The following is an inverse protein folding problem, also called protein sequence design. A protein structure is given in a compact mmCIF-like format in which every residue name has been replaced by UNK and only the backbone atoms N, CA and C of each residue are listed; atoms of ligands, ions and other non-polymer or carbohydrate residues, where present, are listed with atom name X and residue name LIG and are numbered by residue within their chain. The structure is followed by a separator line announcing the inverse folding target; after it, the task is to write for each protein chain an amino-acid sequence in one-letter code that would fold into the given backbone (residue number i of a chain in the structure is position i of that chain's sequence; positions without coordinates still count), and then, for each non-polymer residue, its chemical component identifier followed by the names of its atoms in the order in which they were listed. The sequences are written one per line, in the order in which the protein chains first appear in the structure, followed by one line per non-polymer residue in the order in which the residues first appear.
data_IF_578576664665
#
_entry.id   IF_578576664665
#
_cell.length_a   1.000
_cell.length_b   1.000
_cell.length_c   1.000
_cell.angle_alpha   90.00
_cell.angle_beta   90.00
_cell.angle_gamma   90.00
#
_symmetry.space_group_name_H-M   'P 1'
#
loop_
_entity.id
_entity.type
_entity.pdbx_description
1 polymer ?
#
# COMPACT_ATOMS: atom_id res chain seq x y z
N UNK A 1 4.36 6.48 22.62
CA UNK A 1 4.09 5.35 21.18
C UNK A 1 5.77 5.01 21.28
N UNK A 2 5.34 3.37 21.34
CA UNK A 2 6.76 3.04 21.16
C UNK A 2 6.80 2.43 19.43
N UNK A 3 8.01 3.22 18.43
CA UNK A 3 8.15 2.31 16.80
C UNK A 3 9.29 1.91 17.45
N UNK A 4 9.61 0.52 16.87
CA UNK A 4 11.00 -0.03 16.33
C UNK A 4 10.64 -0.65 15.25
N UNK A 5 11.74 -0.08 14.57
CA UNK A 5 12.22 -0.58 13.06
C UNK A 5 13.17 -1.49 12.78
N UNK A 6 12.88 -2.07 11.94
CA UNK A 6 14.11 -3.67 11.43
C UNK A 6 14.41 -3.83 10.29
N UNK A 7 15.35 -3.04 9.73
CA UNK A 7 16.10 -3.45 8.16
C UNK A 7 16.83 -4.85 8.05
N UNK A 8 15.82 -5.70 7.49
CA UNK A 8 16.82 -7.10 7.34
C UNK A 8 17.96 -7.14 6.72
N UNK A 9 18.76 -8.73 7.20
CA UNK A 9 20.30 -8.21 6.28
C UNK A 9 19.71 -9.29 4.88
N UNK A 10 20.95 -9.72 4.42
CA UNK A 10 20.46 -10.67 3.55
C UNK A 10 20.02 -12.42 3.72
N UNK A 11 19.30 -13.10 3.13
CA UNK A 11 18.68 -12.40 1.75
C UNK A 11 17.29 -11.38 1.60
N UNK A 12 16.94 -11.10 2.51
CA UNK A 12 15.69 -10.18 2.85
C UNK A 12 15.87 -8.49 2.29
N UNK A 13 17.23 -8.61 2.77
CA UNK A 13 17.39 -7.21 2.42
C UNK A 13 17.02 -5.94 1.35
N UNK A 14 17.07 -6.59 0.20
CA UNK A 14 16.59 -6.25 -1.63
C UNK A 14 15.42 -6.40 -1.89
N UNK A 15 14.21 -7.22 -0.58
CA UNK A 15 13.20 -7.31 -0.58
C UNK A 15 12.19 -6.59 0.43
N UNK A 16 12.57 -6.44 1.11
CA UNK A 16 12.06 -6.05 2.70
C UNK A 16 12.62 -4.90 2.83
N UNK A 17 11.69 -3.52 2.95
CA UNK A 17 12.52 -2.43 3.12
C UNK A 17 12.40 -1.88 5.02
N UNK A 18 11.52 -2.31 5.19
CA UNK A 18 11.32 -2.66 6.61
C UNK A 18 10.82 -3.65 7.23
N UNK A 19 10.40 -3.87 8.45
CA UNK A 19 9.72 -4.37 9.32
C UNK A 19 9.42 -3.44 10.67
N UNK A 20 8.03 -3.38 11.35
CA UNK A 20 8.23 -2.03 11.87
C UNK A 20 7.08 -2.71 12.90
N UNK A 21 7.69 -2.89 13.82
CA UNK A 21 6.50 -2.67 15.28
C UNK A 21 5.96 -1.59 16.00
N UNK A 22 4.99 -1.70 15.89
CA UNK A 22 4.31 -0.06 16.40
C UNK A 22 3.47 -0.18 17.62
N UNK A 23 3.15 0.43 18.87
CA UNK A 23 2.11 0.54 19.89
C UNK A 23 1.87 2.04 20.51
N UNK A 24 0.48 2.60 20.55
CA UNK A 24 0.35 3.25 21.16
C UNK A 24 0.11 3.51 22.59
N UNK A 25 -0.19 4.11 23.29
CA UNK A 25 -0.81 4.55 24.73
C UNK A 25 -2.24 4.43 24.77
N UNK A 26 -3.13 4.79 23.79
CA UNK A 26 -4.24 5.21 23.77
C UNK A 26 -4.72 4.58 22.58
N UNK A 27 -6.12 3.63 22.60
CA UNK A 27 -6.61 3.33 20.96
C UNK A 27 -7.68 4.51 20.69
N UNK A 28 -7.56 4.87 19.73
CA UNK A 28 -8.68 6.23 18.57
C UNK A 28 -8.62 5.03 17.82
N UNK A 29 -9.93 4.96 17.39
CA UNK A 29 -10.80 4.48 16.06
C UNK A 29 -10.79 4.84 15.28
N UNK A 30 -10.17 5.55 13.90
CA UNK A 30 -10.88 6.26 13.01
C UNK A 30 -11.45 5.60 11.46
N UNK A 31 -11.99 6.01 10.97
CA UNK A 31 -11.79 5.48 9.84
C UNK A 31 -11.22 6.52 9.02
N UNK A 32 -10.41 6.17 8.06
CA UNK A 32 -9.32 6.92 7.04
C UNK A 32 -9.90 6.19 5.31
N UNK A 33 -9.69 7.38 4.69
CA UNK A 33 -9.45 7.29 2.74
C UNK A 33 -8.09 6.99 2.97
N UNK A 34 -7.79 5.68 2.34
CA UNK A 34 -6.13 5.83 2.17
C UNK A 34 -6.04 6.10 0.65
N UNK A 35 -4.91 6.88 0.23
CA UNK A 35 -5.12 7.08 -1.15
C UNK A 35 -4.56 5.89 -1.58
N UNK A 36 -4.51 6.09 -2.92
CA UNK A 36 -3.94 4.40 -3.55
C UNK A 36 -2.41 4.99 -3.75
N UNK A 37 -2.07 3.37 -3.96
CA UNK A 37 -0.30 2.90 -3.93
C UNK A 37 -0.27 2.10 -4.41
N UNK A 38 1.19 2.17 -5.28
CA UNK A 38 1.86 0.77 -5.56
C UNK A 38 2.81 0.07 -4.84
N UNK A 39 2.18 0.45 -3.64
CA UNK A 39 3.38 -0.20 -2.32
C UNK A 39 2.63 -1.61 -1.89
N UNK A 40 3.40 -2.59 -1.29
CA UNK A 40 2.67 -3.36 -1.03
C UNK A 40 3.42 -3.98 0.52
N UNK A 41 2.45 -4.55 1.68
CA UNK A 41 3.00 -4.77 3.12
C UNK A 41 1.99 -5.94 3.29
N UNK A 42 2.78 -6.26 4.36
CA UNK A 42 2.01 -7.00 5.11
C UNK A 42 1.62 -6.49 6.78
N UNK A 43 0.40 -6.50 7.35
CA UNK A 43 0.20 -6.15 8.35
C UNK A 43 -0.66 -7.22 9.53
N UNK A 44 -0.09 -7.03 10.16
CA UNK A 44 -0.66 -7.89 11.49
C UNK A 44 -1.30 -7.22 12.96
N UNK A 45 -2.23 -7.21 12.98
CA UNK A 45 -3.37 -6.59 14.28
C UNK A 45 -3.12 -7.39 15.43
N UNK A 46 -2.47 -6.79 16.28
CA UNK A 46 -2.52 -7.54 17.94
C UNK A 46 -3.21 -7.46 18.88
N UNK A 47 -3.88 -6.68 18.43
CA UNK A 47 -5.31 -5.89 19.64
C UNK A 47 -6.22 -6.77 19.21
N UNK A 48 -6.20 -7.11 18.10
CA UNK A 48 -8.11 -7.41 17.72
C UNK A 48 -7.25 -8.59 16.13
N UNK A 49 -8.13 -9.93 16.28
CA UNK A 49 -8.20 -10.96 14.89
C UNK A 49 -8.76 -10.48 13.91
N UNK A 50 -9.14 -8.87 13.65
CA UNK A 50 -9.54 -8.33 12.51
C UNK A 50 -9.12 -7.20 12.14
N UNK A 51 -8.97 -6.39 10.77
CA UNK A 51 -9.37 -4.94 10.10
C UNK A 51 -10.49 -5.02 9.50
N UNK A 52 -11.17 -3.77 9.49
CA UNK A 52 -12.07 -3.42 8.56
C UNK A 52 -11.73 -2.36 7.56
N UNK A 53 -12.33 -2.82 6.21
CA UNK A 53 -12.62 -1.80 5.27
C UNK A 53 -13.77 -1.88 4.62
N UNK A 54 -14.09 -1.10 3.98
CA UNK A 54 -15.36 -0.44 3.85
C UNK A 54 -15.73 0.02 2.28
N UNK A 55 -16.60 -0.67 1.62
CA UNK A 55 -16.89 -0.67 0.07
C UNK A 55 -17.45 0.80 -0.06
N UNK A 56 -17.89 1.21 -1.18
CA UNK A 56 -18.04 2.78 -1.74
C UNK A 56 -19.03 3.10 -1.03
N UNK A 57 -20.38 1.96 -0.31
CA UNK A 57 -21.68 2.30 -0.25
C UNK A 57 -21.50 2.41 1.46
N UNK A 58 -20.33 2.46 1.81
CA UNK A 58 -20.44 2.10 3.56
C UNK A 58 -20.26 1.36 4.14
N UNK A 59 -20.44 -0.22 3.47
CA UNK A 59 -20.43 -1.47 4.49
C UNK A 59 -19.47 -1.88 4.68
N UNK A 60 -19.27 -2.14 5.72
CA UNK A 60 -18.19 -2.97 6.53
C UNK A 60 -17.58 -4.66 6.02
N UNK A 61 -16.78 -4.45 5.71
CA UNK A 61 -16.40 -5.99 5.62
C UNK A 61 -15.05 -6.21 6.65
N UNK A 62 -15.69 -7.40 7.47
CA UNK A 62 -13.82 -7.52 8.36
C UNK A 62 -12.99 -8.45 7.48
N UNK A 63 -11.71 -8.57 7.73
CA UNK A 63 -10.51 -8.70 7.06
C UNK A 63 -9.40 -9.74 8.34
N UNK A 64 -9.29 -10.74 8.00
CA UNK A 64 -8.20 -11.06 9.24
C UNK A 64 -7.60 -10.60 9.63
N UNK A 65 -6.96 -10.69 11.19
CA UNK A 65 -6.10 -9.71 11.76
C UNK A 65 -4.68 -10.17 11.38
N UNK A 66 -4.03 -10.91 10.49
CA UNK A 66 -2.99 -10.80 9.57
C UNK A 66 -3.16 -11.05 8.06
N UNK A 67 -2.65 -10.01 7.08
CA UNK A 67 -3.17 -9.77 5.79
C UNK A 67 -2.25 -9.40 5.13
N UNK A 68 -1.94 -9.46 3.75
CA UNK A 68 -1.40 -8.68 3.00
C UNK A 68 -2.37 -7.38 1.96
N UNK A 69 -1.80 -6.54 2.02
CA UNK A 69 -2.57 -5.13 1.45
C UNK A 69 -2.15 -5.31 0.42
N UNK A 70 -2.14 -5.42 -0.96
CA UNK A 70 -2.02 -5.87 -2.02
C UNK A 70 -2.09 -4.20 -2.90
N UNK A 71 -1.21 -3.98 -3.97
CA UNK A 71 -1.47 -2.95 -4.31
C UNK A 71 -1.98 -2.03 -4.70
N UNK A 72 -2.64 -0.82 -5.01
CA UNK A 72 -3.97 -0.29 -5.12
C UNK A 72 -4.08 0.92 -6.02
N UNK A 73 -4.85 0.68 -6.80
CA UNK A 73 -5.50 1.64 -7.82
C UNK A 73 -6.11 2.64 -7.59
N UNK A 74 -7.05 2.56 -6.71
CA UNK A 74 -8.08 3.69 -6.21
C UNK A 74 -8.08 3.78 -4.57
N UNK A 75 -8.50 4.55 -4.09
CA UNK A 75 -8.65 4.98 -2.89
C UNK A 75 -9.94 3.83 -2.29
N UNK A 76 -9.56 3.87 -1.07
CA UNK A 76 -9.91 3.00 0.23
C UNK A 76 -10.21 3.11 1.51
N UNK A 77 -11.64 2.73 1.75
CA UNK A 77 -12.25 2.97 3.42
C UNK A 77 -11.46 2.12 4.05
N UNK A 78 -10.45 2.38 4.98
CA UNK A 78 -10.55 1.31 6.42
C UNK A 78 -10.56 2.38 7.48
N UNK A 79 -10.83 1.07 8.05
CA UNK A 79 -10.56 1.65 10.08
C UNK A 79 -9.17 1.51 10.65
N UNK A 80 -8.83 2.86 10.83
CA UNK A 80 -7.58 2.68 11.44
C UNK A 80 -7.75 3.04 12.97
N UNK A 81 -7.06 1.86 13.69
CA UNK A 81 -7.14 2.02 14.90
C UNK A 81 -5.49 3.07 15.62
N UNK A 82 -5.20 4.34 16.13
CA UNK A 82 -4.32 4.25 16.09
C UNK A 82 -3.66 4.06 17.87
N UNK A 83 -2.99 4.14 17.85
CA UNK A 83 -2.63 3.03 19.44
C UNK A 83 -2.36 2.11 19.39
N UNK A 84 -3.07 1.11 18.70
CA UNK A 84 -3.19 0.08 18.71
C UNK A 84 -1.59 -0.75 18.23
N UNK A 85 -1.55 -1.84 19.00
CA UNK A 85 -0.18 -2.58 18.75
C UNK A 85 -0.19 -3.61 17.56
N UNK A 86 0.42 -3.42 16.14
CA UNK A 86 0.50 -3.95 15.32
C UNK A 86 2.35 -4.30 14.64
N UNK A 87 2.51 -5.34 13.63
CA UNK A 87 3.27 -5.61 13.22
C UNK A 87 3.14 -5.30 11.55
N UNK A 88 4.26 -4.72 10.94
CA UNK A 88 3.82 -4.29 9.68
C UNK A 88 4.92 -4.82 8.96
N UNK A 89 5.10 -5.20 7.68
CA UNK A 89 6.18 -5.18 6.62
C UNK A 89 5.76 -4.75 5.34
N UNK A 90 7.12 -3.70 5.05
CA UNK A 90 6.89 -2.92 3.98
C UNK A 90 7.94 -3.82 2.62
N UNK A 91 7.19 -4.51 1.18
CA UNK A 91 8.09 -4.91 0.10
C UNK A 91 8.96 -3.66 -0.73
N UNK A 92 10.00 -4.11 -0.84
CA UNK A 92 10.55 -3.04 -2.11
C UNK A 92 9.59 -3.08 -3.11
N UNK A 93 9.30 -2.52 -4.06
CA UNK A 93 8.43 -2.45 -5.04
C UNK A 93 8.76 -3.89 -5.84
N UNK A 94 7.69 -4.74 -6.60
CA UNK A 94 7.98 -5.63 -7.03
C UNK A 94 8.34 -7.16 -5.83
N UNK A 95 9.00 -6.39 -5.42
CA UNK A 95 9.09 -7.75 -4.14
C UNK A 95 8.33 -8.80 -3.22
N UNK A 96 6.68 -8.33 -3.32
CA UNK A 96 6.22 -8.81 -2.99
C UNK A 96 5.45 -9.96 -3.25
N UNK A 97 5.67 -10.02 -4.73
CA UNK A 97 5.39 -11.39 -5.64
C UNK A 97 6.42 -12.64 -5.33
N UNK A 98 7.57 -12.61 -4.33
CA UNK A 98 8.30 -13.52 -3.80
C UNK A 98 7.16 -14.46 -2.70
N UNK A 99 6.48 -13.63 -2.00
CA UNK A 99 5.91 -13.86 -0.78
C UNK A 99 4.49 -14.40 -1.29
N UNK A 100 3.87 -13.51 -2.06
CA UNK A 100 2.13 -13.94 -2.46
C UNK A 100 2.32 -14.55 -3.60
N UNK A 101 3.18 -15.07 -4.41
CA UNK A 101 3.18 -15.99 -5.54
C UNK A 101 2.40 -15.66 -6.58
N UNK A 102 1.84 -16.34 -7.70
CA UNK A 102 1.32 -15.90 -8.77
C UNK A 102 0.34 -15.27 -8.22
N UNK A 103 -0.46 -15.39 -6.90
CA UNK A 103 -1.78 -14.44 -6.56
C UNK A 103 -1.76 -12.98 -6.46
N UNK A 104 -0.40 -12.10 -6.88
CA UNK A 104 -0.38 -10.99 -6.47
C UNK A 104 -0.54 -9.97 -7.05
N UNK A 105 -1.08 -10.51 -8.51
CA UNK A 105 -2.21 -9.55 -9.48
C UNK A 105 -3.50 -9.54 -9.24
N UNK A 106 -4.42 -10.67 -8.71
CA UNK A 106 -5.33 -11.10 -7.58
C UNK A 106 -5.51 -10.02 -6.55
N UNK A 107 -4.36 -9.82 -5.72
CA UNK A 107 -4.39 -8.75 -4.67
C UNK A 107 -4.28 -7.69 -5.08
N UNK A 108 -4.70 -7.13 -6.18
CA UNK A 108 -4.85 -6.07 -6.34
C UNK A 108 -5.95 -5.14 -6.04
N UNK A 109 -6.06 -3.83 -5.17
CA UNK A 109 -7.30 -3.20 -4.52
C UNK A 109 -7.79 -4.18 -3.51
N UNK A 110 -7.17 -5.63 -2.98
CA UNK A 110 -7.62 -6.54 -2.12
C UNK A 110 -7.15 -6.14 -1.01
N UNK A 111 -7.05 -6.81 0.64
CA UNK A 111 -6.88 -7.27 1.56
C UNK A 111 -6.97 -8.74 1.03
N UNK A 112 -5.61 -9.32 1.60
CA UNK A 112 -6.09 -10.72 1.10
C UNK A 112 -5.06 -10.96 2.89
N UNK A 113 -6.16 -12.44 3.27
CA UNK A 113 -5.70 -12.92 4.63
C UNK A 113 -4.67 -13.78 4.26
N UNK A 114 -3.55 -13.62 5.22
CA UNK A 114 -2.12 -14.86 4.83
C UNK A 114 -2.79 -16.05 5.07
N UNK A 115 -3.48 -16.57 5.67
CA UNK A 115 -3.73 -18.15 5.32
C UNK A 115 -3.90 -18.48 4.27
N UNK A 116 -5.14 -17.24 3.41
CA UNK A 116 -5.39 -17.61 2.15
C UNK A 116 -3.62 -17.40 1.06
N UNK A 117 -2.69 -17.61 1.56
CA UNK A 117 -1.15 -17.22 0.70
C UNK A 117 -0.31 -18.33 1.10
N UNK A 118 -0.30 -18.55 2.73
CA UNK A 118 0.64 -18.60 3.86
C UNK A 118 -0.30 -20.28 4.32
N UNK A 119 -0.89 -20.92 3.94
CA UNK A 119 -2.27 -21.74 4.67
C UNK A 119 -2.29 -21.49 6.22
N UNK A 120 -1.74 -22.43 6.92
CA UNK A 120 -1.55 -22.91 8.39
C UNK A 120 -0.24 -22.02 8.79
N UNK A 121 0.67 -21.44 8.31
CA UNK A 121 1.61 -20.60 8.43
C UNK A 121 1.61 -18.87 8.62
N UNK A 122 0.44 -18.79 8.05
CA UNK A 122 -0.16 -17.38 7.70
C UNK A 122 -1.43 -17.38 8.56
N UNK A 123 -2.10 -18.37 9.49
CA UNK A 123 -3.09 -18.39 10.06
C UNK A 123 -2.61 -18.43 11.38
N UNK A 124 -1.21 -18.85 12.26
CA UNK A 124 -0.74 -18.72 13.11
C UNK A 124 0.18 -17.85 13.42
N UNK A 125 0.23 -16.91 12.45
CA UNK A 125 1.32 -15.86 12.54
C UNK A 125 1.35 -15.01 13.50
N UNK A 126 -0.01 -14.27 13.92
CA UNK A 126 -0.61 -13.94 14.66
C UNK A 126 -0.23 -13.95 15.82
N UNK A 127 -0.70 -15.35 16.51
CA UNK A 127 -0.35 -16.04 17.76
C UNK A 127 1.23 -16.14 18.18
N UNK A 128 2.19 -16.59 17.45
CA UNK A 128 3.33 -16.31 17.19
C UNK A 128 3.71 -15.17 17.79
N UNK A 129 3.17 -13.88 17.50
CA UNK A 129 3.40 -12.34 17.33
C UNK A 129 3.27 -12.27 18.98
N UNK A 130 1.88 -12.35 18.85
CA UNK A 130 1.60 -12.31 20.20
C UNK A 130 2.21 -13.21 21.53
N UNK A 131 2.85 -14.31 20.93
CA UNK A 131 3.60 -15.29 22.81
C UNK A 131 5.46 -14.17 22.40
N UNK A 132 5.51 -13.34 21.65
CA UNK A 132 7.05 -12.53 21.75
C UNK A 132 6.44 -12.20 23.19
N UNK A 133 8.11 -12.38 23.98
CA UNK A 133 8.22 -11.75 25.09
C UNK A 133 8.50 -10.40 25.08
N UNK A 134 9.24 -9.85 24.12
CA UNK A 134 9.25 -8.40 23.83
C UNK A 134 9.00 -8.15 22.09
N UNK A 135 8.94 -6.55 21.81
CA UNK A 135 8.83 -6.16 20.22
C UNK A 135 9.98 -6.77 19.43
N UNK A 136 11.18 -6.38 19.77
CA UNK A 136 12.40 -7.02 19.06
C UNK A 136 12.03 -8.37 19.28
N UNK A 137 11.88 -9.34 20.04
CA UNK A 137 11.39 -10.90 19.89
C UNK A 137 10.42 -10.74 18.13
N UNK A 138 9.02 -9.77 18.55
CA UNK A 138 8.23 -10.38 17.85
C UNK A 138 8.80 -9.92 15.94
N UNK A 139 9.53 -8.91 16.30
CA UNK A 139 10.29 -8.68 14.75
C UNK A 139 11.23 -9.70 14.28
N UNK A 140 11.70 -10.78 15.13
CA UNK A 140 12.79 -11.37 14.67
C UNK A 140 11.91 -12.81 14.27
N UNK A 141 10.29 -13.05 15.20
CA UNK A 141 9.57 -14.06 14.63
C UNK A 141 8.63 -13.79 13.26
N UNK A 142 8.61 -12.18 13.00
CA UNK A 142 8.16 -11.84 11.98
C UNK A 142 9.73 -12.30 10.39
N UNK A 143 11.09 -11.83 10.47
CA UNK A 143 11.60 -12.03 9.51
C UNK A 143 11.76 -13.12 9.78
N UNK A 144 11.78 -14.03 10.40
CA UNK A 144 12.18 -16.08 10.52
C UNK A 144 10.48 -16.40 9.30
N UNK A 145 9.83 -16.12 10.02
CA UNK A 145 8.78 -16.29 8.88
C UNK A 145 8.81 -15.78 7.47
N UNK A 146 8.97 -14.84 7.00
CA UNK A 146 9.85 -14.22 5.62
C UNK A 146 10.26 -14.90 5.60
N UNK A 147 11.24 -15.14 6.17
CA UNK A 147 12.90 -16.10 5.20
C UNK A 147 12.21 -17.95 4.69
N UNK A 148 10.78 -18.34 5.68
CA UNK A 148 10.69 -19.44 5.26
C UNK A 148 9.31 -19.26 3.96
N UNK A 149 8.67 -18.48 4.23
CA UNK A 149 7.91 -18.14 2.83
C UNK A 149 8.68 -17.93 1.24
N UNK A 150 9.63 -17.11 1.36
CA UNK A 150 10.40 -16.89 0.34
C UNK A 150 10.65 -17.79 -0.62
N UNK A 151 9.82 -17.04 -1.96
CA UNK A 151 9.68 -18.37 -2.29
C UNK A 151 10.41 -17.92 -3.90
N UNK A 152 11.25 -18.66 -4.88
CA UNK A 152 11.94 -18.61 -6.28
C UNK A 152 13.24 -17.78 -6.10
N UNK A 153 13.39 -17.57 -6.99
CA UNK A 153 15.29 -16.62 -6.84
C UNK A 153 14.66 -15.46 -6.18
N UNK A 154 16.02 -14.82 -6.03
CA UNK A 154 15.59 -13.73 -5.13
C UNK A 154 15.79 -12.09 -6.05
N UNK A 155 16.48 -12.45 -7.24
CA UNK A 155 16.27 -11.46 -8.59
C UNK A 155 15.46 -10.98 -8.74
N UNK A 156 14.76 -9.61 -8.79
CA UNK A 156 13.54 -9.33 -9.17
C UNK A 156 13.70 -9.60 -10.91
N UNK A 157 12.65 -8.86 -11.68
CA UNK A 157 12.99 -8.82 -13.10
C UNK A 157 14.09 -7.54 -13.19
N UNK A 158 15.15 -7.58 -14.16
CA UNK A 158 15.96 -5.94 -14.08
C UNK A 158 14.91 -5.27 -15.13
N UNK A 159 14.22 -5.19 -16.19
CA UNK A 159 13.45 -4.79 -17.35
C UNK A 159 12.23 -4.39 -16.71
N UNK A 160 11.30 -5.10 -15.86
CA UNK A 160 10.18 -4.52 -14.74
C UNK A 160 11.02 -3.54 -14.07
N UNK A 161 12.17 -3.68 -13.12
CA UNK A 161 12.51 -2.88 -12.28
C UNK A 161 12.85 -1.87 -13.35
N UNK A 162 13.26 -1.43 -14.21
CA UNK A 162 13.89 -0.58 -15.03
C UNK A 162 12.60 0.13 -15.71
N UNK A 163 11.51 -0.50 -15.89
CA UNK A 163 9.90 0.15 -16.56
C UNK A 163 9.55 1.00 -15.27
N UNK A 164 9.81 0.18 -14.20
CA UNK A 164 9.00 1.03 -12.76
C UNK A 164 9.59 2.13 -12.51
N UNK A 165 11.18 2.12 -12.24
CA UNK A 165 11.64 3.44 -12.54
C UNK A 165 11.53 4.55 -13.53
N UNK A 166 11.40 4.21 -14.75
CA UNK A 166 10.84 5.26 -15.79
C UNK A 166 9.75 5.52 -15.74
N UNK A 167 8.71 5.03 -15.66
CA UNK A 167 7.25 5.42 -15.33
C UNK A 167 7.20 6.38 -14.25
N UNK A 168 7.82 5.84 -12.71
CA UNK A 168 7.78 6.47 -11.73
C UNK A 168 8.01 7.85 -12.17
N UNK A 169 9.15 7.99 -12.84
CA UNK A 169 9.45 9.62 -13.25
C UNK A 169 8.82 10.60 -14.51
N UNK A 170 7.58 9.61 -15.12
CA UNK A 170 6.84 10.11 -16.04
C UNK A 170 7.06 9.67 -17.38
N UNK A 171 7.78 9.04 -17.67
CA UNK A 171 7.92 8.46 -19.14
C UNK A 171 6.59 7.51 -19.20
N UNK A 172 6.40 7.56 -20.62
CA UNK A 172 5.42 6.86 -21.27
C UNK A 172 5.32 5.45 -21.47
N UNK A 173 4.44 4.72 -21.03
CA UNK A 173 4.34 3.22 -21.86
C UNK A 173 5.15 2.68 -22.61
N UNK A 174 4.79 3.48 -23.69
CA UNK A 174 5.15 2.92 -25.24
C UNK A 174 6.74 3.43 -25.35
N UNK A 175 6.92 4.62 -24.84
CA UNK A 175 8.66 4.18 -25.06
C UNK A 175 8.91 3.94 -23.99
N UNK A 176 8.70 3.42 -22.70
CA UNK A 176 9.13 2.70 -21.85
C UNK A 176 9.57 0.88 -22.81
N UNK A 177 8.68 0.62 -23.42
CA UNK A 177 8.54 -0.39 -24.15
C UNK A 177 9.40 -0.53 -25.50
N UNK A 178 9.59 0.76 -26.13
CA UNK A 178 10.54 0.87 -27.06
C UNK A 178 12.23 0.61 -25.90
N UNK A 179 12.33 1.37 -25.34
CA UNK A 179 13.94 1.39 -24.81
C UNK A 179 14.18 -0.05 -23.89
N UNK A 180 12.80 -0.55 -23.66
CA UNK A 180 13.51 -1.90 -23.00
C UNK A 180 13.54 -3.31 -24.81
N UNK A 181 13.14 -2.70 -25.25
CA UNK A 181 12.84 -3.55 -26.51
C UNK A 181 12.30 -4.91 -26.61
N UNK A 182 10.83 -4.31 -25.67
CA UNK A 182 10.20 -5.64 -24.89
C UNK A 182 8.48 -5.26 -25.94
N UNK A 183 7.76 -5.91 -26.37
CA UNK A 183 6.65 -6.17 -26.60
C UNK A 183 5.71 -5.55 -25.57
N UNK A 184 4.91 -4.18 -25.90
CA UNK A 184 3.71 -3.88 -24.71
C UNK A 184 3.24 -4.76 -24.10
N UNK A 185 2.78 -6.22 -24.57
CA UNK A 185 1.59 -7.44 -24.49
C UNK A 185 3.02 -8.22 -23.24
N UNK A 186 4.60 -7.86 -23.70
CA UNK A 186 5.20 -8.85 -22.98
C UNK A 186 5.52 -7.77 -21.59
N UNK A 187 6.37 -6.49 -21.85
CA UNK A 187 5.96 -5.58 -20.26
C UNK A 187 4.54 -5.84 -19.67
N UNK A 188 3.68 -5.35 -20.02
CA UNK A 188 2.72 -5.65 -19.60
C UNK A 188 2.44 -7.01 -18.56
N UNK A 189 2.65 -8.03 -18.67
CA UNK A 189 2.27 -9.51 -18.48
C UNK A 189 3.12 -9.86 -17.51
N UNK A 190 4.72 -9.48 -17.56
CA UNK A 190 5.99 -9.27 -16.67
C UNK A 190 5.32 -8.22 -15.80
N UNK A 191 5.23 -6.89 -15.97
CA UNK A 191 5.09 -5.88 -14.60
C UNK A 191 3.99 -6.17 -14.12
N UNK A 192 2.35 -6.65 -14.49
CA UNK A 192 1.93 -6.73 -14.21
C UNK A 192 1.87 -8.17 -12.75
N UNK A 193 2.59 -9.25 -13.07
CA UNK A 193 2.82 -10.66 -12.61
C UNK A 193 3.68 -9.83 -11.17
N UNK A 194 5.08 -9.24 -11.25
CA UNK A 194 5.63 -9.10 -10.29
C UNK A 194 5.24 -7.74 -9.71
N UNK A 195 4.31 -7.00 -9.90
CA UNK A 195 4.21 -5.59 -9.53
C UNK A 195 2.32 -5.45 -8.90
N UNK A 196 1.62 -6.33 -9.20
CA UNK A 196 0.47 -6.59 -9.30
C UNK A 196 -0.11 -5.10 -10.18
N UNK A 197 0.08 -4.24 -10.88
CA UNK A 197 -0.42 -3.42 -11.43
C UNK A 197 -0.08 -3.50 -12.71
N UNK A 198 -0.98 -3.07 -13.84
CA UNK A 198 -0.48 -2.80 -15.37
C UNK A 198 0.08 -1.45 -15.38
N UNK A 199 0.82 -1.37 -16.39
CA UNK A 199 2.03 -0.15 -16.43
C UNK A 199 1.66 1.06 -16.45
N UNK A 200 0.26 1.33 -17.07
CA UNK A 200 -0.55 2.21 -17.17
C UNK A 200 -0.98 2.54 -15.86
N UNK A 201 -2.12 1.81 -15.27
CA UNK A 201 -2.18 1.88 -13.84
C UNK A 201 -0.98 2.57 -13.12
N UNK A 202 -0.06 1.94 -12.61
CA UNK A 202 1.09 2.23 -12.13
C UNK A 202 1.72 3.25 -12.44
N UNK A 203 1.76 3.93 -13.31
CA UNK A 203 2.05 5.08 -13.88
C UNK A 203 1.06 6.31 -13.29
N UNK A 204 -0.10 6.30 -13.56
CA UNK A 204 -1.13 6.87 -12.99
C UNK A 204 -1.24 7.05 -11.52
N UNK A 205 -1.35 5.80 -10.78
CA UNK A 205 -1.13 6.26 -9.25
C UNK A 205 0.26 6.93 -8.84
N UNK A 206 1.60 6.63 -9.59
CA UNK A 206 3.01 7.08 -9.21
C UNK A 206 2.71 8.61 -9.54
N UNK A 207 1.92 9.15 -10.41
CA UNK A 207 1.95 10.68 -11.08
C UNK A 207 0.83 11.11 -9.64
N UNK A 208 0.12 10.42 -9.49
CA UNK A 208 -0.80 11.00 -8.23
C UNK A 208 0.08 10.98 -6.71
N UNK A 209 0.63 10.07 -6.37
CA UNK A 209 1.49 9.91 -5.35
C UNK A 209 3.07 11.27 -5.76
N UNK A 210 3.22 11.60 -6.50
CA UNK A 210 3.87 12.68 -6.82
C UNK A 210 3.52 14.12 -6.50
N UNK A 211 2.15 14.30 -7.46
CA UNK A 211 1.12 15.45 -6.75
C UNK A 211 1.19 15.51 -5.15
N UNK A 212 0.61 14.13 -4.38
CA UNK A 212 0.45 14.51 -3.12
C UNK A 212 1.56 14.59 -2.22
N UNK A 213 2.51 14.06 -2.76
CA UNK A 213 4.44 14.44 -1.71
C UNK A 213 4.41 15.84 -2.09
N UNK A 214 4.02 16.71 -3.06
CA UNK A 214 4.64 17.92 -3.37
C UNK A 214 3.24 19.32 -2.66
N UNK A 215 2.24 18.00 -2.60
CA UNK A 215 1.07 19.11 -1.64
C UNK A 215 1.82 19.22 -0.30
N UNK A 216 2.06 18.26 0.11
CA UNK A 216 3.01 17.85 1.40
C UNK A 216 3.10 19.58 2.43
N UNK A 217 2.54 19.46 3.44
CA UNK A 217 2.52 20.97 3.82
C UNK A 217 2.32 22.14 3.73
N UNK A 218 1.72 22.05 2.06
CA UNK A 218 0.71 23.63 1.89
C UNK A 218 -0.74 23.48 1.70
N UNK A 219 -0.98 24.33 2.49
CA UNK A 219 -2.79 25.02 2.80
C UNK A 219 -3.21 25.25 1.04
N UNK A 220 -2.60 25.27 0.46
CA UNK A 220 -2.86 26.08 -0.62
C UNK A 220 -2.24 26.05 -2.19
N UNK A 221 -2.85 25.78 -3.62
CA UNK A 221 -2.03 25.26 -4.34
C UNK A 221 -2.10 25.68 -5.95
N UNK A 222 -1.91 26.34 -7.05
CA UNK A 222 -1.76 26.57 -8.36
C UNK A 222 -1.66 25.16 -8.92
N UNK A 223 -2.65 25.21 -9.02
CA UNK A 223 -3.58 23.81 -10.07
C UNK A 223 -3.28 23.91 -11.35
N UNK A 224 -2.63 25.12 -11.88
CA UNK A 224 -2.52 25.04 -13.20
C UNK A 224 -0.75 24.48 -13.43
N UNK A 225 -0.16 25.22 -12.43
CA UNK A 225 1.12 25.34 -11.88
C UNK A 225 1.72 23.59 -11.81
N UNK A 226 0.68 23.20 -10.64
CA UNK A 226 0.72 21.69 -10.67
C UNK A 226 0.29 20.82 -11.51
N UNK A 227 -0.39 21.10 -12.17
CA UNK A 227 -0.74 20.62 -13.70
C UNK A 227 0.18 20.28 -14.51
N UNK A 228 0.83 21.06 -14.78
CA UNK A 228 2.39 21.13 -15.90
C UNK A 228 3.40 20.71 -15.32
N UNK A 229 3.38 20.41 -14.11
CA UNK A 229 4.62 19.79 -13.47
C UNK A 229 5.20 18.52 -13.26
N UNK A 230 3.47 18.21 -13.24
CA UNK A 230 3.29 16.31 -13.19
C UNK A 230 2.60 15.83 -14.16
N UNK A 231 2.69 15.98 -15.32
CA UNK A 231 2.72 16.32 -16.55
C UNK A 231 0.83 15.26 -16.53
N UNK A 232 0.40 16.44 -16.14
CA UNK A 232 -1.22 16.78 -16.78
C UNK A 232 -1.39 17.48 -17.67
N UNK A 233 -2.40 17.25 -18.73
CA UNK A 233 -2.80 18.31 -19.94
C UNK A 233 -2.80 19.70 -19.75
N UNK A 234 -3.87 19.69 -18.41
CA UNK A 234 -4.29 21.16 -17.83
C UNK A 234 -5.14 20.91 -16.65
N UNK A 235 -5.61 21.65 -15.73
CA UNK A 235 -5.99 21.69 -14.59
C UNK A 235 -7.35 20.43 -14.44
N UNK A 236 -8.18 20.84 -15.17
CA UNK A 236 -9.80 19.93 -15.53
C UNK A 236 -8.68 18.87 -15.64
N UNK A 237 -8.04 17.97 -16.29
CA UNK A 237 -7.66 16.80 -16.47
C UNK A 237 -6.87 16.48 -15.42
N UNK A 238 -6.37 16.88 -14.55
CA UNK A 238 -5.85 16.58 -13.21
C UNK A 238 -6.82 16.58 -12.30
N UNK A 239 -8.05 17.74 -12.56
CA UNK A 239 -9.09 17.25 -11.36
C UNK A 239 -10.05 16.07 -11.38
N UNK A 240 -9.46 15.62 -12.75
CA UNK A 240 -10.60 14.47 -13.17
C UNK A 240 -9.85 13.09 -12.56
N UNK A 241 -8.60 13.29 -12.93
CA UNK A 241 -7.78 12.02 -12.62
C UNK A 241 -7.16 11.88 -11.22
N UNK A 242 -7.18 13.16 -10.76
CA UNK A 242 -7.46 12.90 -8.95
C UNK A 242 -8.85 12.50 -8.25
N UNK A 243 -9.92 12.99 -9.07
CA UNK A 243 -11.17 12.32 -8.50
C UNK A 243 -11.40 10.79 -8.74
N UNK A 244 -11.01 10.37 -10.28
CA UNK A 244 -10.95 9.13 -10.67
C UNK A 244 -10.59 8.11 -9.33
N UNK A 245 -8.95 8.41 -8.92
CA UNK A 245 -8.36 7.94 -8.13
C UNK A 245 -8.47 8.02 -6.76
N UNK A 246 -8.73 8.99 -6.02
CA UNK A 246 -8.89 9.11 -4.47
C UNK A 246 -10.20 9.64 -4.49
N UNK A 247 -11.31 9.47 -5.12
CA UNK A 247 -12.52 9.59 -4.86
C UNK A 247 -12.83 11.15 -4.39
N UNK A 248 -11.59 12.11 -4.39
CA UNK A 248 -11.86 13.58 -3.93
C UNK A 248 -11.88 14.32 -4.69
N UNK A 249 -12.13 15.95 -4.90
CA UNK A 249 -11.35 16.79 -5.32
C UNK A 249 -9.77 17.33 -4.65
N UNK A 250 -9.12 17.82 -5.83
CA UNK A 250 -7.94 18.26 -5.30
C UNK A 250 -7.93 18.78 -4.16
N UNK A 251 -8.99 19.78 -3.67
CA UNK A 251 -9.17 20.83 -3.11
C UNK A 251 -9.74 20.30 -2.11
N UNK A 252 -10.59 19.44 -2.08
CA UNK A 252 -11.01 18.72 -0.67
C UNK A 252 -10.12 17.71 -0.08
N UNK A 253 -9.43 17.52 -0.91
CA UNK A 253 -7.84 16.42 -0.35
C UNK A 253 -6.96 17.55 0.77
N UNK A 254 -7.00 18.68 0.46
CA UNK A 254 -6.62 19.26 0.96
C UNK A 254 -6.71 20.19 2.40
N UNK A 255 -7.99 20.02 2.45
CA UNK A 255 -8.69 20.36 3.45
C UNK A 255 -8.98 18.59 4.21
N UNK A 256 -9.00 17.92 4.00
CA UNK A 256 -9.30 16.26 4.55
C UNK A 256 -7.80 15.70 5.39
N UNK A 257 -7.08 16.08 4.77
CA UNK A 257 -5.76 15.12 4.91
C UNK A 257 -5.61 15.02 6.84
N UNK A 258 -4.92 13.95 6.85
CA UNK A 258 -5.24 13.38 8.31
C UNK A 258 -4.05 12.76 8.13
N UNK A 259 -2.99 12.39 9.86
CA UNK A 259 -1.72 11.11 9.44
C UNK A 259 -0.88 11.14 8.66
N UNK A 260 -0.46 11.90 7.92
CA UNK A 260 0.02 12.24 6.84
C UNK A 260 -0.70 12.13 5.15
N UNK A 261 0.11 12.35 3.77
CA UNK A 261 -0.50 12.76 2.83
C UNK A 261 -1.04 11.49 2.68
N UNK A 262 -1.26 10.19 2.54
CA UNK A 262 -1.78 9.21 2.09
C UNK A 262 -3.19 9.16 2.85
N UNK A 263 -3.66 9.80 3.73
CA UNK A 263 -4.43 9.48 4.79
C UNK A 263 -5.63 10.93 4.92
N UNK A 264 -6.97 10.57 4.41
CA UNK A 264 -8.13 11.62 4.84
C UNK A 264 -8.94 11.26 5.59
N UNK A 265 -9.99 12.25 6.31
CA UNK A 265 -11.03 12.11 6.65
C UNK A 265 -11.84 11.61 5.69
N UNK A 266 -12.94 10.60 5.60
CA UNK A 266 -13.62 10.46 5.07
C UNK A 266 -14.83 11.52 5.10
N UNK A 267 -14.98 12.27 3.40
CA UNK A 267 -15.86 12.97 3.45
C UNK A 267 -17.44 13.08 3.42
N UNK A 268 -18.02 13.54 4.21
CA UNK A 268 -19.43 13.30 4.98
C UNK A 268 -20.24 12.38 4.21
N UNK A 269 -19.90 11.10 4.72
CA UNK A 269 -21.35 9.87 4.90
C UNK A 269 -20.37 8.64 4.97
N UNK A 270 -19.41 8.70 6.51
CA UNK A 270 -19.33 7.96 6.86
C UNK A 270 -20.28 7.39 8.29
N UNK A 271 -20.44 6.30 8.46
CA UNK A 271 -21.15 5.87 9.07
C UNK A 271 -21.31 6.19 10.53
N UNK A 272 -22.80 6.96 10.74
CA UNK A 272 -23.05 7.53 12.10
C UNK A 272 -22.22 7.17 13.11
N UNK A 273 -21.33 7.52 14.18
CA UNK A 273 -20.90 6.80 15.30
C UNK A 273 -22.13 5.95 16.05
N UNK A 274 -21.59 5.15 15.73
CA UNK A 274 -22.49 4.16 16.92
C UNK A 274 -22.02 4.36 18.52
N UNK A 275 -22.44 5.68 18.82
CA UNK A 275 -22.58 5.81 20.21
C UNK A 275 -22.70 4.57 20.78
N UNK A 276 -21.26 3.72 22.01
CA UNK A 276 -21.74 3.35 23.29
C UNK A 276 -22.57 3.62 24.13
N UNK A 277 -23.61 3.40 24.37
CA UNK A 277 -24.79 3.51 25.36
C UNK A 277 -24.41 2.61 26.57
#
# INVERSE_FOLDING_TARGET
MAVIVRRPGPPLSGLVTAIVYRAGEQPQTSVEKILPSPETGLWVNLNRDEFRSFDQAGASRGVAGAMLAGPTSRACLIEFEQGHAHVSVTFALGAASRFAGPSLPEARDELVPLETLWGRSGACLRERLLEAATPADALEVMETVLLRQLTGTLALDPAVAAAARALSRGAGVGEVSRDLGLLPRTLRRRFTAQVGLTPKRFARVQRLQRLVRDLDGHARADWAAMAARHGYADQPHLADEFRDLAGVTPGEYLRSRVNGPNHLRPGGAGPAGAACG
#
